data_IF_721181936735
#
_entry.id   IF_721181936735
#
_cell.length_a   1.000
_cell.length_b   1.000
_cell.length_c   1.000
_cell.angle_alpha   90.00
_cell.angle_beta   90.00
_cell.angle_gamma   90.00
#
_symmetry.space_group_name_H-M   'P 1'
#
loop_
_entity.id
_entity.type
_entity.pdbx_description
1 polymer ?
#
# COMPACT_ATOMS: atom_id res chain seq x y z
N UNK A 1 3.92 20.06 -0.90
CA UNK A 1 5.14 19.55 -1.28
C UNK A 1 5.61 20.58 -2.06
N UNK A 2 7.07 20.75 -2.21
CA UNK A 2 8.20 21.42 -2.73
C UNK A 2 8.95 20.94 -4.36
N UNK A 3 9.39 21.26 -4.76
CA UNK A 3 10.45 20.68 -5.47
C UNK A 3 10.92 19.27 -5.47
N UNK A 4 12.04 19.57 -4.20
CA UNK A 4 13.09 18.57 -3.48
C UNK A 4 12.15 17.69 -3.30
N UNK A 5 11.45 17.64 -2.32
CA UNK A 5 10.51 16.59 -2.01
C UNK A 5 9.65 15.84 -2.97
N UNK A 6 9.05 16.78 -3.66
CA UNK A 6 8.33 15.66 -5.27
C UNK A 6 9.73 15.02 -5.61
N UNK A 7 10.95 15.46 -6.09
CA UNK A 7 11.77 14.60 -6.82
C UNK A 7 12.46 13.49 -5.78
N UNK A 8 12.36 14.04 -4.72
CA UNK A 8 12.84 12.30 -3.58
C UNK A 8 11.74 11.80 -3.74
N UNK A 9 9.86 11.90 -3.66
CA UNK A 9 8.76 10.95 -3.73
C UNK A 9 8.80 10.06 -5.42
N UNK A 10 9.22 10.56 -6.31
CA UNK A 10 9.00 10.07 -7.93
C UNK A 10 9.96 9.18 -7.96
N UNK A 11 11.42 10.04 -7.29
CA UNK A 11 12.43 8.41 -7.65
C UNK A 11 12.87 7.19 -6.72
N UNK A 12 11.58 7.74 -5.45
CA UNK A 12 11.41 6.51 -4.74
C UNK A 12 10.01 5.53 -5.14
N UNK A 13 9.48 6.22 -5.61
CA UNK A 13 7.95 5.37 -6.46
C UNK A 13 8.56 4.70 -7.66
N UNK A 14 9.86 5.39 -8.02
CA UNK A 14 10.24 4.94 -9.37
C UNK A 14 9.53 5.22 -10.61
N UNK A 15 8.92 6.30 -10.40
CA UNK A 15 7.93 7.15 -11.39
C UNK A 15 8.33 8.25 -11.92
N UNK A 16 8.50 7.72 -13.62
CA UNK A 16 8.32 8.89 -14.38
C UNK A 16 7.69 9.62 -14.25
N UNK A 17 7.18 10.94 -15.23
CA UNK A 17 6.76 12.48 -14.72
C UNK A 17 5.13 11.82 -15.58
N UNK A 18 5.51 11.04 -16.65
CA UNK A 18 4.03 10.41 -17.41
C UNK A 18 3.67 9.67 -16.98
N UNK A 19 4.36 8.56 -16.05
CA UNK A 19 3.16 7.49 -15.29
C UNK A 19 2.66 8.36 -14.04
N UNK A 20 3.36 9.12 -13.31
CA UNK A 20 2.93 10.16 -12.42
C UNK A 20 1.27 10.71 -12.58
N UNK A 21 1.84 11.59 -13.76
CA UNK A 21 0.63 12.33 -14.13
C UNK A 21 -1.08 11.61 -14.58
N UNK A 22 -0.66 10.22 -15.31
CA UNK A 22 -1.44 9.17 -15.23
C UNK A 22 -2.39 8.74 -14.07
N UNK A 23 -0.98 8.80 -13.04
CA UNK A 23 -1.80 8.29 -11.78
C UNK A 23 -2.40 9.12 -11.10
N UNK A 24 -2.30 10.04 -11.22
CA UNK A 24 -2.84 11.45 -10.30
C UNK A 24 -3.78 12.02 -11.76
N UNK A 25 -4.30 11.59 -12.70
CA UNK A 25 -5.35 12.01 -13.76
C UNK A 25 -5.18 13.88 -13.76
N UNK A 26 -3.37 13.91 -14.06
CA UNK A 26 -3.71 15.18 -14.57
C UNK A 26 -2.49 14.95 -15.45
N UNK A 27 -2.41 16.61 -16.14
CA UNK A 27 -1.92 16.50 -17.67
C UNK A 27 -0.72 16.14 -17.49
N UNK A 28 0.43 15.72 -18.01
CA UNK A 28 1.82 15.64 -17.94
C UNK A 28 2.72 16.74 -17.70
N UNK A 29 2.64 17.88 -18.60
CA UNK A 29 3.09 19.45 -18.48
C UNK A 29 2.68 19.71 -16.85
N UNK A 30 1.88 19.75 -16.19
CA UNK A 30 1.36 20.11 -15.03
C UNK A 30 2.31 19.40 -14.29
N UNK A 31 3.06 17.95 -14.51
CA UNK A 31 3.86 17.76 -13.54
C UNK A 31 5.71 18.08 -13.69
N UNK A 32 5.46 18.38 -15.27
CA UNK A 32 6.83 19.42 -15.49
C UNK A 32 6.80 20.62 -14.85
N UNK A 33 5.30 21.22 -14.52
CA UNK A 33 5.64 22.29 -13.77
C UNK A 33 5.82 22.31 -12.93
N UNK A 34 5.46 21.31 -11.93
CA UNK A 34 6.00 22.00 -10.49
C UNK A 34 7.35 21.22 -10.62
N UNK A 35 8.08 20.33 -11.22
CA UNK A 35 9.12 19.48 -11.62
C UNK A 35 10.48 20.93 -11.75
N UNK A 36 10.05 21.78 -12.83
CA UNK A 36 10.92 22.64 -13.48
C UNK A 36 10.86 23.72 -13.01
N UNK A 37 9.60 24.68 -12.37
CA UNK A 37 9.10 25.64 -11.58
C UNK A 37 9.04 25.99 -10.47
N UNK A 38 9.21 25.06 -9.57
CA UNK A 38 9.07 25.12 -8.39
C UNK A 38 7.62 25.41 -7.97
N UNK A 39 6.36 25.39 -8.37
CA UNK A 39 5.07 25.35 -8.68
C UNK A 39 4.76 24.34 -7.25
N UNK A 40 3.78 24.99 -6.52
CA UNK A 40 3.62 23.74 -5.52
C UNK A 40 2.82 22.81 -5.65
N UNK A 41 2.52 21.88 -5.18
CA UNK A 41 1.75 20.65 -5.68
C UNK A 41 0.17 20.80 -5.27
N UNK A 42 -0.72 20.62 -5.33
CA UNK A 42 -1.81 20.91 -5.06
C UNK A 42 -2.19 20.03 -3.78
N UNK A 43 -2.89 20.11 -2.71
CA UNK A 43 -3.07 19.13 -1.37
C UNK A 43 -3.52 17.54 -1.97
N UNK A 44 -4.37 17.46 -3.07
CA UNK A 44 -5.06 16.29 -3.38
C UNK A 44 -3.88 15.68 -4.05
N UNK A 45 -2.66 16.00 -4.95
CA UNK A 45 -2.01 15.24 -5.88
C UNK A 45 -0.63 14.94 -4.44
N UNK A 46 -0.69 16.12 -3.66
CA UNK A 46 0.40 15.81 -2.63
C UNK A 46 -0.07 14.82 -1.83
N UNK A 47 -1.10 14.79 -0.90
CA UNK A 47 -1.60 13.96 -0.36
C UNK A 47 -1.40 12.66 -0.95
N UNK A 48 -1.68 11.92 -2.52
CA UNK A 48 -2.02 10.82 -3.02
C UNK A 48 -0.33 10.30 -3.35
N UNK A 49 0.92 10.97 -3.57
CA UNK A 49 2.15 10.52 -3.79
C UNK A 49 2.61 10.54 -2.15
N UNK A 50 2.03 11.06 -1.12
CA UNK A 50 2.08 10.98 0.34
C UNK A 50 2.42 9.66 0.62
N UNK A 51 0.96 9.10 0.35
CA UNK A 51 0.21 8.25 0.85
C UNK A 51 0.78 7.09 0.22
N UNK A 52 1.32 6.98 -1.21
CA UNK A 52 1.56 5.87 -1.93
C UNK A 52 3.15 5.76 -1.73
N UNK A 53 3.98 6.73 -1.57
CA UNK A 53 5.32 6.44 -0.88
C UNK A 53 5.30 5.98 0.52
N UNK A 54 4.52 6.01 1.72
CA UNK A 54 4.28 5.22 2.80
C UNK A 54 3.63 3.58 2.52
N UNK A 55 3.19 3.67 1.66
CA UNK A 55 2.11 2.08 1.46
C UNK A 55 3.70 1.29 0.85
N UNK A 56 4.50 2.18 -0.01
CA UNK A 56 5.66 1.82 -0.29
C UNK A 56 6.68 1.26 0.55
N UNK A 57 6.73 2.31 1.62
CA UNK A 57 7.48 1.50 2.73
C UNK A 57 6.96 0.34 3.50
N UNK A 58 5.47 0.15 3.69
CA UNK A 58 5.27 -0.85 4.03
C UNK A 58 5.10 -2.30 3.68
N UNK A 59 5.37 -1.51 2.14
CA UNK A 59 5.47 -3.30 1.23
C UNK A 59 4.11 -3.65 0.65
N UNK A 60 2.98 -2.36 0.98
CA UNK A 60 1.51 -2.75 0.53
C UNK A 60 1.61 -2.31 -1.03
N UNK A 61 0.90 -2.61 -1.77
CA UNK A 61 0.43 -2.25 -3.37
C UNK A 61 -0.35 -0.65 -3.18
N UNK A 62 0.50 0.00 -4.12
CA UNK A 62 -0.19 1.18 -4.49
C UNK A 62 -0.30 1.44 -5.75
N UNK A 63 0.25 0.92 -6.80
CA UNK A 63 -0.03 1.21 -7.95
C UNK A 63 -0.81 0.15 -8.85
N UNK A 64 -1.17 0.35 -9.88
CA UNK A 64 -2.35 -0.69 -10.71
C UNK A 64 -1.22 -1.02 -11.56
N UNK A 65 -0.75 -2.35 -11.57
CA UNK A 65 0.65 -3.65 -12.42
C UNK A 65 -0.78 -3.84 -13.57
N UNK A 66 -1.59 -4.69 -13.37
CA UNK A 66 -2.33 -5.70 -14.07
C UNK A 66 -3.77 -5.19 -14.32
N UNK A 67 -4.26 -4.30 -13.57
CA UNK A 67 -6.02 -4.13 -13.43
C UNK A 67 -6.25 -3.48 -14.40
N UNK A 68 -5.60 -2.64 -15.66
CA UNK A 68 -5.41 -1.52 -16.74
C UNK A 68 -5.63 -2.10 -18.17
N UNK A 69 -4.82 -3.64 -17.91
CA UNK A 69 -4.83 -4.35 -19.20
C UNK A 69 -6.12 -4.34 -19.91
N UNK A 70 -6.30 -3.93 -21.05
CA UNK A 70 -7.75 -4.36 -22.16
C UNK A 70 -9.16 -3.15 -21.51
N UNK A 71 -9.17 -2.06 -20.71
CA UNK A 71 -9.95 -1.74 -20.37
C UNK A 71 -10.32 -0.18 -21.33
N UNK A 72 -11.13 0.05 -21.04
CA UNK A 72 -11.61 1.24 -22.01
C UNK A 72 -10.51 2.82 -21.37
N UNK A 73 -10.79 3.80 -22.08
CA UNK A 73 -10.10 5.10 -20.94
C UNK A 73 -11.07 5.41 -19.96
N UNK A 74 -12.04 5.37 -20.40
CA UNK A 74 -13.12 5.97 -18.93
C UNK A 74 -12.98 4.63 -17.96
N UNK A 75 -13.42 3.29 -18.07
CA UNK A 75 -12.86 2.50 -17.12
C UNK A 75 -11.49 2.62 -16.41
N UNK A 76 -10.67 2.84 -17.23
CA UNK A 76 -8.67 2.55 -16.78
C UNK A 76 -8.70 3.96 -15.79
N UNK A 77 -9.60 5.21 -15.99
CA UNK A 77 -9.87 6.29 -15.40
C UNK A 77 -10.54 6.19 -13.84
N UNK A 78 -11.55 5.58 -14.21
CA UNK A 78 -11.99 5.41 -12.67
C UNK A 78 -11.45 4.24 -11.67
N UNK A 79 -10.87 2.96 -12.61
CA UNK A 79 -9.82 2.24 -11.93
C UNK A 79 -8.62 2.67 -11.24
N UNK A 80 -8.04 4.12 -12.14
CA UNK A 80 -7.11 4.69 -10.75
C UNK A 80 -7.33 5.51 -10.09
N UNK A 81 -8.98 6.20 -10.13
CA UNK A 81 -9.78 6.90 -8.87
C UNK A 81 -10.12 6.15 -7.84
N UNK A 82 -10.34 4.46 -7.88
CA UNK A 82 -10.76 3.81 -6.87
C UNK A 82 -9.71 3.54 -6.01
N UNK A 83 -8.57 3.06 -7.00
CA UNK A 83 -7.37 2.87 -6.60
C UNK A 83 -6.44 4.32 -5.67
N UNK A 84 -6.78 4.82 -5.63
CA UNK A 84 -6.46 6.42 -5.19
C UNK A 84 -7.24 6.31 -3.65
N UNK A 85 -8.63 6.44 -3.92
CA UNK A 85 -9.00 6.46 -2.35
C UNK A 85 -9.03 4.92 -1.87
N UNK A 86 -8.45 3.76 -2.01
CA UNK A 86 -8.43 2.89 -1.25
C UNK A 86 -7.03 2.70 -0.94
N UNK A 87 -5.93 3.30 -1.72
CA UNK A 87 -4.52 3.77 -0.83
C UNK A 87 -4.45 4.98 0.10
N UNK A 88 -5.58 5.70 0.40
CA UNK A 88 -5.75 7.13 0.68
C UNK A 88 -6.27 6.33 2.47
N UNK A 89 -7.14 5.61 2.19
CA UNK A 89 -7.87 4.54 3.02
C UNK A 89 -6.75 4.11 3.69
N UNK A 90 -6.11 2.88 3.10
CA UNK A 90 -4.88 2.22 3.64
C UNK A 90 -3.90 2.97 4.39
N UNK A 91 -3.40 4.36 3.69
CA UNK A 91 -2.24 4.91 4.20
C UNK A 91 -3.05 5.39 6.12
N UNK A 92 -3.90 6.11 5.89
CA UNK A 92 -4.83 6.29 6.90
C UNK A 92 -4.99 5.25 8.43
N UNK A 93 -5.15 3.93 7.47
CA UNK A 93 -5.31 2.86 8.73
C UNK A 93 -3.42 2.44 9.27
N UNK A 94 -2.64 2.68 8.46
CA UNK A 94 -1.68 2.71 8.73
C UNK A 94 -0.71 3.70 9.84
N UNK A 95 -1.65 4.89 9.64
CA UNK A 95 -1.08 6.17 10.39
C UNK A 95 -1.69 5.98 11.86
N UNK A 96 -3.17 5.43 11.67
CA UNK A 96 -3.84 5.26 12.77
C UNK A 96 -3.56 4.31 13.74
N UNK A 97 -2.94 2.98 13.32
CA UNK A 97 -2.28 2.06 13.67
C UNK A 97 -0.77 2.87 14.67
N UNK A 98 -0.10 3.28 13.72
CA UNK A 98 1.13 3.51 14.20
C UNK A 98 0.66 4.87 15.16
N UNK A 99 -0.20 5.57 15.53
CA UNK A 99 -0.33 6.60 16.33
C UNK A 99 -1.09 6.56 17.51
N UNK A 100 -1.44 4.94 17.75
CA UNK A 100 -1.60 4.19 19.19
C UNK A 100 -0.68 3.21 19.75
N UNK A 101 0.58 3.68 19.29
CA UNK A 101 1.86 2.90 19.28
C UNK A 101 1.96 1.49 18.96
N UNK A 102 1.59 1.50 17.49
CA UNK A 102 1.60 -0.03 16.70
C UNK A 102 0.47 -0.88 16.68
N UNK A 103 0.67 -2.32 16.69
CA UNK A 103 -0.78 -2.88 16.91
C UNK A 103 -0.94 -3.34 18.23
N UNK A 104 -2.70 -3.34 18.36
CA UNK A 104 -2.69 -3.57 19.81
C UNK A 104 -2.36 -4.62 20.29
N UNK A 105 -2.78 -6.06 19.01
CA UNK A 105 -2.41 -7.40 19.42
C UNK A 105 -0.97 -7.86 18.47
N UNK A 106 -0.32 -8.25 19.29
CA UNK A 106 1.01 -8.79 18.42
C UNK A 106 0.51 -10.52 17.33
N UNK A 107 0.75 -10.05 16.36
CA UNK A 107 0.32 -10.71 15.14
C UNK A 107 1.59 -11.77 15.60
N UNK A 108 1.66 -13.32 15.39
CA UNK A 108 2.89 -13.67 14.66
C UNK A 108 3.06 -13.80 13.26
N UNK A 109 3.61 -13.48 12.36
CA UNK A 109 3.51 -13.52 11.17
C UNK A 109 4.80 -14.82 10.64
N UNK A 110 4.27 -15.25 9.80
CA UNK A 110 5.32 -16.36 9.06
C UNK A 110 5.29 -15.95 7.81
N UNK A 111 6.11 -15.49 7.38
CA UNK A 111 6.94 -14.93 6.11
C UNK A 111 6.54 -16.42 5.03
N UNK A 112 7.24 -17.57 5.51
CA UNK A 112 6.92 -18.28 4.17
C UNK A 112 6.08 -19.49 4.19
N UNK A 113 5.21 -19.38 5.30
CA UNK A 113 3.60 -19.83 4.73
C UNK A 113 2.72 -18.46 4.34
N UNK A 114 3.07 -17.39 4.73
CA UNK A 114 2.34 -15.97 3.91
C UNK A 114 1.16 -16.06 4.91
N UNK A 115 1.16 -16.32 6.40
CA UNK A 115 0.15 -16.44 7.19
C UNK A 115 0.53 -15.57 8.45
N UNK A 116 -0.50 -14.61 9.07
CA UNK A 116 -0.25 -13.71 10.26
C UNK A 116 -1.59 -14.53 10.91
N UNK A 117 -1.09 -14.86 12.79
CA UNK A 117 -1.35 -15.54 13.69
C UNK A 117 -1.76 -14.79 14.57
N UNK A 118 -2.99 -14.74 15.39
CA UNK A 118 -3.45 -14.04 16.77
C UNK A 118 -3.84 -15.03 17.61
N UNK A 119 -3.35 -15.64 18.25
CA UNK A 119 -3.45 -16.92 19.18
C UNK A 119 -3.83 -18.14 18.30
N UNK A 120 -4.40 -19.19 18.80
CA UNK A 120 -4.70 -20.46 17.88
C UNK A 120 -6.13 -20.54 17.44
N UNK A 121 -6.74 -19.04 17.64
CA UNK A 121 -8.17 -19.01 16.55
C UNK A 121 -8.34 -18.00 15.71
N UNK A 122 -7.15 -17.07 15.32
CA UNK A 122 -7.31 -16.04 14.64
C UNK A 122 -6.31 -15.86 13.05
N UNK A 123 -6.54 -16.48 11.81
CA UNK A 123 -5.50 -16.22 11.02
C UNK A 123 -6.00 -15.26 9.51
N UNK A 124 -4.61 -14.62 9.12
CA UNK A 124 -4.75 -13.91 8.02
C UNK A 124 -3.73 -14.83 6.93
N UNK A 125 -4.06 -14.46 5.89
CA UNK A 125 -3.43 -15.16 4.52
C UNK A 125 -3.22 -14.05 3.95
N UNK A 126 -1.88 -14.33 3.21
CA UNK A 126 -1.15 -12.94 2.37
C UNK A 126 -1.05 -13.39 1.16
N UNK A 127 -0.69 -13.15 0.24
CA UNK A 127 -0.14 -13.27 -1.04
C UNK A 127 1.21 -12.37 -0.73
N UNK A 128 2.40 -12.90 -1.55
CA UNK A 128 4.17 -12.25 -1.58
C UNK A 128 3.47 -11.30 -3.28
N UNK A 129 4.41 -10.33 -3.22
CA UNK A 129 4.39 -9.65 -4.16
C UNK A 129 6.01 -9.62 -5.23
N UNK A 130 5.81 -9.44 -6.77
CA UNK A 130 6.64 -9.50 -7.06
C UNK A 130 7.90 -8.79 -7.00
N UNK A 131 7.43 -7.55 -6.61
CA UNK A 131 8.52 -6.06 -5.77
C UNK A 131 8.66 -6.33 -4.75
N UNK A 132 8.50 -7.38 -3.88
CA UNK A 132 8.72 -7.74 -2.39
C UNK A 132 7.40 -7.34 -1.37
N UNK A 133 6.82 -6.18 -2.09
CA UNK A 133 5.61 -6.33 -1.32
C UNK A 133 4.36 -7.29 -0.52
N UNK A 134 3.75 -7.18 -0.68
CA UNK A 134 2.26 -8.60 -0.18
C UNK A 134 0.86 -7.65 -0.14
N UNK A 135 0.00 -8.49 -0.45
CA UNK A 135 -1.49 -8.16 -0.49
C UNK A 135 -1.95 -9.24 0.41
N UNK A 136 -2.95 -8.46 1.31
CA UNK A 136 -3.92 -9.39 2.67
C UNK A 136 -5.11 -10.37 1.40
N UNK A 137 -5.22 -11.47 2.24
CA UNK A 137 -5.85 -12.52 0.77
C UNK A 137 -7.36 -12.97 1.65
N UNK A 138 -7.24 -13.79 2.58
CA UNK A 138 -8.20 -14.07 3.09
C UNK A 138 -7.91 -13.95 4.71
N UNK A 139 -9.08 -13.99 5.39
CA UNK A 139 -9.28 -13.73 6.69
C UNK A 139 -10.07 -15.09 7.43
N UNK A 140 -9.29 -15.70 8.68
CA UNK A 140 -10.32 -16.73 8.92
C UNK A 140 -10.33 -17.06 10.67
N UNK A 141 -11.80 -17.05 11.13
CA UNK A 141 -11.18 -17.64 12.70
C UNK A 141 -11.97 -18.64 13.21
N UNK A 142 -11.78 -19.40 14.15
CA UNK A 142 -12.41 -20.65 14.82
C UNK A 142 -13.50 -20.69 15.49
N UNK A 143 -12.90 -19.67 16.76
CA UNK A 143 -13.69 -19.73 18.04
C UNK A 143 -15.16 -19.25 17.78
N UNK A 144 -15.21 -18.26 16.73
CA UNK A 144 -16.82 -17.74 16.10
C UNK A 144 -16.83 -17.79 14.60
N UNK A 145 -18.27 -17.22 14.42
CA UNK A 145 -18.25 -16.87 12.92
C UNK A 145 -17.52 -15.24 12.74
N UNK A 146 -16.79 -15.12 11.61
CA UNK A 146 -15.79 -13.71 11.25
C UNK A 146 -17.13 -13.00 10.71
N UNK A 147 -16.70 -11.96 11.75
CA UNK A 147 -17.21 -9.89 11.75
C UNK A 147 -16.80 -9.18 10.88
N UNK A 148 -16.65 -9.28 10.02
CA UNK A 148 -15.37 -8.65 9.32
C UNK A 148 -15.27 -6.61 10.14
N UNK A 149 -17.16 -5.97 10.01
CA UNK A 149 -17.08 -5.10 10.83
C UNK A 149 -16.27 -4.93 12.14
N UNK A 150 -16.48 -5.91 13.15
CA UNK A 150 -16.15 -6.11 14.32
C UNK A 150 -14.86 -6.32 14.49
N UNK A 151 -14.23 -7.04 13.71
CA UNK A 151 -12.81 -7.74 13.73
C UNK A 151 -11.58 -6.70 12.99
N UNK A 152 -11.97 -6.04 12.15
CA UNK A 152 -11.57 -4.70 11.33
C UNK A 152 -10.31 -4.61 12.37
N UNK A 153 -10.64 -4.16 13.51
CA UNK A 153 -9.09 -3.30 14.16
C UNK A 153 -8.23 -4.33 14.21
N UNK A 154 -8.47 -5.30 14.58
CA UNK A 154 -7.70 -6.32 14.72
C UNK A 154 -7.22 -7.34 13.42
N UNK A 155 -7.76 -6.96 11.93
CA UNK A 155 -7.23 -6.91 10.87
C UNK A 155 -6.16 -6.34 10.30
N UNK A 156 -6.54 -4.75 10.90
CA UNK A 156 -5.48 -3.95 10.43
C UNK A 156 -3.82 -3.80 11.53
N UNK A 157 -4.84 -4.73 12.77
CA UNK A 157 -3.41 -4.88 13.31
C UNK A 157 -2.34 -5.97 12.58
N UNK A 158 -2.79 -7.24 11.77
CA UNK A 158 -2.54 -8.36 11.09
C UNK A 158 -1.17 -7.48 9.94
N UNK A 159 -2.76 -6.60 9.41
CA UNK A 159 -1.46 -6.18 8.36
C UNK A 159 -0.35 -4.81 8.58
N UNK A 160 -0.08 -4.57 9.81
CA UNK A 160 0.55 -3.26 10.32
C UNK A 160 1.51 -4.12 10.78
N UNK A 161 1.34 -5.45 11.53
CA UNK A 161 2.47 -6.65 11.76
C UNK A 161 2.93 -7.23 9.77
N UNK A 162 2.54 -7.77 9.65
CA UNK A 162 3.03 -8.26 8.21
C UNK A 162 4.11 -7.07 7.87
N UNK A 163 3.78 -5.86 7.35
CA UNK A 163 4.05 -4.68 7.08
C UNK A 163 6.12 -4.54 7.97
N UNK A 164 5.35 -4.53 9.17
CA UNK A 164 6.91 -4.85 9.94
C UNK A 164 7.36 -6.06 9.77
N UNK A 165 6.89 -7.23 9.70
CA UNK A 165 7.69 -7.98 9.21
C UNK A 165 8.34 -8.33 8.48
N UNK A 166 7.47 -8.05 7.10
CA UNK A 166 8.14 -7.40 5.56
C UNK A 166 9.26 -6.23 5.90
N UNK A 167 9.32 -5.45 6.30
CA UNK A 167 10.51 -4.42 6.27
C UNK A 167 11.77 -5.12 7.07
N UNK A 168 11.46 -5.71 8.13
CA UNK A 168 12.36 -6.14 8.81
C UNK A 168 13.39 -7.34 8.36
N UNK A 169 12.61 -8.30 7.48
CA UNK A 169 13.29 -9.32 6.69
C UNK A 169 13.76 -8.53 5.35
N UNK A 170 13.69 -7.34 5.02
CA UNK A 170 14.42 -6.86 3.84
C UNK A 170 13.93 -7.72 2.53
N UNK A 171 14.74 -6.69 1.35
CA UNK A 171 14.26 -7.19 -0.19
C UNK A 171 14.34 -8.22 -0.34
N UNK A 172 13.49 -8.80 -0.83
CA UNK A 172 13.70 -10.31 -1.24
C UNK A 172 13.43 -11.31 -0.18
N UNK A 173 12.48 -11.30 0.58
CA UNK A 173 11.92 -12.21 1.90
C UNK A 173 11.13 -13.17 0.94
N UNK A 174 10.31 -12.95 -0.29
CA UNK A 174 9.16 -13.59 -0.70
C UNK A 174 9.77 -14.24 -2.04
N UNK A 175 11.70 -14.39 -1.97
CA UNK A 175 12.41 -15.58 -2.69
C UNK A 175 12.86 -16.85 -2.03
N UNK A 176 12.33 -16.29 -0.21
CA UNK A 176 13.20 -17.79 0.53
C UNK A 176 12.14 -19.03 0.24
N UNK A 177 10.67 -19.09 -0.32
CA UNK A 177 9.76 -20.11 -0.52
C UNK A 177 9.69 -20.91 -1.57
N UNK A 178 11.24 -20.83 -1.73
CA UNK A 178 11.62 -21.81 -2.78
C UNK A 178 12.90 -22.31 -2.34
N UNK A 179 12.96 -23.49 -2.09
CA UNK A 179 13.86 -24.53 -2.10
C UNK A 179 13.60 -25.36 -1.90
#
# INVERSE_FOLDING_TARGET
MDRNELLLVLRKLRLSPKEAAGLLSVDPKTVARWMERGAKVPGPAEQALRAWARLADAGLPWRPRECLIGLSEADAAEQIRLLREHNLALDDMLRRVKARGGPAAPWMVDLDNHTAELGESMRLYFYALPDGGFSPSSYSRLDRDPNYERDWPLIEDAIASIAEAIRDAGPRWYKRANV
#
